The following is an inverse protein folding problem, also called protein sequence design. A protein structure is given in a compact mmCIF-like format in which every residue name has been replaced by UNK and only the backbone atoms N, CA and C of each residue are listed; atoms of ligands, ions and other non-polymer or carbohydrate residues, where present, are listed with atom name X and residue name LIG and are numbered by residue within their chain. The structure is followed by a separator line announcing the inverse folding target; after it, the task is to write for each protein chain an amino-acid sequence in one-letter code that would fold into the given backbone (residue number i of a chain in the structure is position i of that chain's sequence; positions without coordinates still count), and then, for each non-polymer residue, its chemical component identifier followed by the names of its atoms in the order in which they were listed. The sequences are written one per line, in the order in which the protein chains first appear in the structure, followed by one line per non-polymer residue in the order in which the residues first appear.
data_IF_757445481642
#
_entry.id   IF_757445481642
#
_cell.length_a   1.000
_cell.length_b   1.000
_cell.length_c   1.000
_cell.angle_alpha   90.00
_cell.angle_beta   90.00
_cell.angle_gamma   90.00
#
_symmetry.space_group_name_H-M   'P 1'
#
loop_
_entity.id
_entity.type
_entity.pdbx_description
1 polymer ?
#
# COMPACT_ATOMS: atom_id res chain seq x y z
N UNK A 1 -18.31 15.63 2.11
CA UNK A 1 -17.64 15.20 3.32
C UNK A 1 -15.79 14.96 2.95
N UNK A 2 -15.22 15.44 2.84
CA UNK A 2 -14.04 15.17 2.69
C UNK A 2 -12.91 14.02 3.43
N UNK A 3 -13.01 12.89 3.22
CA UNK A 3 -12.68 11.87 4.44
C UNK A 3 -11.21 11.67 4.25
N UNK A 4 -10.91 13.00 4.82
CA UNK A 4 -9.28 12.33 5.33
C UNK A 4 -8.82 11.34 5.97
N UNK A 5 -8.12 10.39 5.29
CA UNK A 5 -7.60 9.08 5.97
C UNK A 5 -6.99 10.09 6.78
N UNK A 6 -6.52 9.09 8.23
CA UNK A 6 -5.59 9.50 9.21
C UNK A 6 -4.31 9.66 8.98
N UNK A 7 -3.32 10.94 9.42
CA UNK A 7 -1.85 11.03 9.09
C UNK A 7 -1.59 9.42 9.78
N UNK A 8 -0.10 9.12 9.51
CA UNK A 8 0.12 8.13 9.72
C UNK A 8 1.10 8.00 10.98
N UNK A 9 0.25 7.25 12.34
CA UNK A 9 0.73 7.36 13.51
C UNK A 9 2.21 6.87 14.06
N UNK A 10 3.05 7.41 13.79
CA UNK A 10 4.65 7.00 13.98
C UNK A 10 4.75 6.68 15.35
N UNK A 11 4.15 7.87 16.26
CA UNK A 11 3.97 6.97 17.53
C UNK A 11 3.79 5.96 17.99
N UNK A 12 2.49 5.82 17.56
CA UNK A 12 2.13 4.09 18.14
C UNK A 12 2.98 3.31 17.06
N UNK A 13 3.28 3.88 15.76
CA UNK A 13 4.10 2.91 15.68
C UNK A 13 5.67 2.17 16.45
N UNK A 14 6.41 3.16 16.93
CA UNK A 14 7.21 2.99 17.47
C UNK A 14 6.85 2.09 18.54
N UNK A 15 5.89 2.43 19.25
CA UNK A 15 5.69 1.81 20.87
C UNK A 15 5.17 0.45 20.97
N UNK A 16 4.58 0.07 19.63
CA UNK A 16 4.21 -0.99 19.51
C UNK A 16 5.79 -1.86 19.09
N UNK A 17 6.38 -1.28 18.30
CA UNK A 17 7.81 -2.30 18.20
C UNK A 17 8.79 -1.93 19.76
N UNK A 18 8.64 -1.14 19.99
CA UNK A 18 8.98 -1.31 21.91
C UNK A 18 8.53 -2.25 22.50
N UNK A 19 6.83 -2.57 22.43
CA UNK A 19 6.30 -3.18 23.08
C UNK A 19 7.00 -4.95 22.46
N UNK A 20 6.96 -5.18 21.05
CA UNK A 20 7.08 -6.17 20.52
C UNK A 20 8.82 -6.72 21.23
N UNK A 21 9.64 -6.01 21.29
CA UNK A 21 11.08 -5.58 21.62
C UNK A 21 11.27 -6.57 23.16
N UNK A 22 10.19 -6.16 24.00
CA UNK A 22 10.26 -6.24 25.70
C UNK A 22 9.24 -7.88 25.50
N UNK A 23 8.83 -8.05 24.86
CA UNK A 23 7.80 -9.61 24.67
C UNK A 23 9.21 -10.60 24.54
N UNK A 24 9.87 -10.06 23.22
CA UNK A 24 11.28 -10.72 22.87
C UNK A 24 12.29 -10.88 23.74
N UNK A 25 12.74 -10.04 24.87
CA UNK A 25 13.31 -10.14 25.44
C UNK A 25 12.94 -10.95 26.70
N UNK A 26 11.40 -11.15 27.11
CA UNK A 26 10.79 -12.30 27.94
C UNK A 26 11.30 -13.26 27.97
N UNK A 27 11.07 -13.57 25.99
CA UNK A 27 10.80 -14.46 25.93
C UNK A 27 12.61 -15.52 25.30
N UNK A 28 13.40 -14.68 25.33
CA UNK A 28 15.12 -14.53 25.07
C UNK A 28 15.16 -14.69 23.81
N UNK A 29 14.24 -14.15 22.99
CA UNK A 29 14.36 -14.52 21.55
C UNK A 29 15.57 -13.49 21.32
N UNK A 30 16.22 -13.02 19.96
CA UNK A 30 16.76 -12.51 19.59
C UNK A 30 16.45 -10.50 19.67
N UNK A 31 17.08 -9.74 19.79
CA UNK A 31 16.57 -8.37 19.94
C UNK A 31 16.34 -8.09 18.26
N UNK A 32 14.86 -7.24 18.19
CA UNK A 32 14.56 -6.73 16.81
C UNK A 32 15.78 -5.42 16.65
N UNK A 33 16.41 -5.68 15.26
CA UNK A 33 16.82 -4.00 14.96
C UNK A 33 15.82 -3.09 14.56
N UNK A 34 15.66 -2.15 15.74
CA UNK A 34 14.61 -1.39 15.78
C UNK A 34 14.49 0.02 14.72
N UNK A 35 15.77 0.29 14.38
CA UNK A 35 15.47 1.01 13.64
C UNK A 35 15.05 0.73 11.87
N UNK A 36 16.21 -0.55 11.64
CA UNK A 36 15.58 -1.12 10.59
C UNK A 36 13.79 -1.24 10.41
N UNK A 37 13.06 -1.85 11.53
CA UNK A 37 11.93 -2.32 11.65
C UNK A 37 11.24 -1.13 11.69
N UNK A 38 11.01 -0.23 12.49
CA UNK A 38 10.70 1.27 11.87
C UNK A 38 10.86 1.44 10.92
N UNK A 39 11.79 1.80 10.33
CA UNK A 39 11.41 2.26 9.09
C UNK A 39 10.76 1.65 7.91
N UNK A 40 10.71 0.05 7.85
CA UNK A 40 10.25 -0.60 7.21
C UNK A 40 8.58 -0.71 7.31
N UNK A 41 8.54 -0.52 8.86
CA UNK A 41 6.65 -0.34 9.52
C UNK A 41 5.84 1.38 9.34
N UNK A 42 7.01 2.25 9.34
CA UNK A 42 6.29 3.41 8.40
C UNK A 42 6.46 3.46 7.04
N UNK A 43 7.35 2.82 6.10
CA UNK A 43 6.77 2.25 4.65
C UNK A 43 5.61 2.02 3.90
N UNK A 44 5.99 0.81 5.15
CA UNK A 44 4.18 0.11 4.32
C UNK A 44 3.40 0.87 4.89
N UNK A 45 3.18 1.81 6.00
CA UNK A 45 1.55 2.30 6.45
C UNK A 45 1.72 3.16 5.28
N UNK A 46 2.86 4.07 4.83
CA UNK A 46 2.90 4.76 3.98
C UNK A 46 2.42 4.23 2.75
N UNK A 47 2.24 3.36 2.26
CA UNK A 47 2.34 2.33 0.42
C UNK A 47 0.73 2.23 1.15
N UNK A 48 0.38 1.71 2.67
CA UNK A 48 -1.38 0.91 2.74
C UNK A 48 -2.21 2.22 2.26
N UNK A 49 -1.42 3.90 2.83
CA UNK A 49 -2.57 4.87 2.99
C UNK A 49 -2.42 4.83 1.31
N UNK A 50 -1.16 5.45 0.59
CA UNK A 50 -1.21 5.61 -0.13
C UNK A 50 -2.06 4.98 -1.77
N UNK A 51 -2.30 3.69 -1.13
CA UNK A 51 -3.51 2.66 -1.97
C UNK A 51 -4.57 2.79 -1.68
N UNK A 52 -4.71 2.92 -0.32
CA UNK A 52 -6.36 3.41 0.19
C UNK A 52 -6.75 4.66 -0.85
N UNK A 53 -6.00 5.57 -0.35
CA UNK A 53 -6.23 7.11 -1.52
C UNK A 53 -6.66 6.74 -3.19
N UNK A 54 -5.86 6.25 -3.27
CA UNK A 54 -5.53 6.07 -4.83
C UNK A 54 -6.24 4.88 -6.14
N UNK A 55 -6.19 4.26 -5.14
CA UNK A 55 -6.22 2.83 -5.71
C UNK A 55 -7.75 2.75 -6.95
N UNK A 56 -8.73 3.38 -6.30
CA UNK A 56 -10.04 3.59 -7.12
C UNK A 56 -9.75 4.37 -8.04
N UNK A 57 -9.43 5.48 -7.82
CA UNK A 57 -9.07 6.35 -9.01
C UNK A 57 -8.16 5.60 -10.21
N UNK A 58 -6.88 5.49 -9.92
CA UNK A 58 -6.00 4.77 -10.54
C UNK A 58 -6.09 3.29 -11.42
N UNK A 59 -7.00 2.62 -10.60
CA UNK A 59 -7.99 0.84 -11.36
C UNK A 59 -8.78 1.80 -12.65
N UNK A 60 -9.59 2.64 -12.41
CA UNK A 60 -10.75 3.92 -13.11
C UNK A 60 -10.34 3.78 -14.13
N UNK A 61 -8.71 4.97 -14.22
CA UNK A 61 -8.28 5.65 -15.30
C UNK A 61 -7.38 4.18 -15.96
N UNK A 62 -6.95 3.07 -15.84
CA UNK A 62 -6.24 2.11 -15.92
C UNK A 62 -7.29 1.37 -16.78
N UNK A 63 -8.74 1.35 -16.43
CA UNK A 63 -9.63 0.71 -17.33
C UNK A 63 -10.14 1.91 -18.53
N UNK A 64 -10.31 3.05 -18.10
CA UNK A 64 -10.88 3.53 -18.82
C UNK A 64 -9.79 3.58 -20.49
N UNK A 65 -8.20 3.41 -19.76
CA UNK A 65 -7.11 3.67 -21.20
C UNK A 65 -7.75 2.29 -21.64
N UNK A 66 -7.97 1.40 -21.37
CA UNK A 66 -7.45 -0.03 -21.84
C UNK A 66 -9.03 -0.04 -22.91
N UNK A 67 -10.27 0.12 -22.10
CA UNK A 67 -11.22 0.57 -23.14
C UNK A 67 -11.27 1.10 -24.47
N UNK A 68 -10.42 2.40 -24.37
CA UNK A 68 -10.27 3.50 -25.40
C UNK A 68 -9.45 2.39 -26.33
N UNK A 69 -8.31 1.94 -25.96
CA UNK A 69 -7.86 1.12 -26.85
C UNK A 69 -7.96 -0.21 -27.67
N UNK A 70 -9.34 -1.47 -26.53
CA UNK A 70 -9.44 -2.52 -27.00
C UNK A 70 -10.93 -2.58 -26.95
N UNK A 71 -11.91 -1.57 -27.05
CA UNK A 71 -13.33 -1.65 -26.87
C UNK A 71 -13.84 -1.60 -25.38
N UNK A 72 -14.79 -1.24 -25.65
CA UNK A 72 -16.00 -0.80 -24.29
C UNK A 72 -16.20 -2.11 -23.64
N UNK A 73 -15.53 -2.83 -23.90
CA UNK A 73 -15.93 -4.64 -23.56
C UNK A 73 -15.05 -4.95 -23.00
N UNK A 74 -13.91 -4.16 -22.62
CA UNK A 74 -12.54 -4.57 -21.91
C UNK A 74 -12.98 -4.82 -20.56
N UNK A 75 -11.93 -5.88 -19.81
CA UNK A 75 -12.55 -5.72 -18.07
C UNK A 75 -13.51 -6.53 -18.05
N UNK A 76 -14.72 -6.97 -18.98
CA UNK A 76 -15.90 -7.76 -18.81
C UNK A 76 -14.95 -9.45 -18.14
N UNK A 77 -13.97 -10.06 -19.34
CA UNK A 77 -13.62 -11.22 -19.17
C UNK A 77 -12.72 -11.42 -17.88
N UNK A 78 -12.10 -12.46 -17.35
CA UNK A 78 -11.29 -12.73 -16.22
C UNK A 78 -9.66 -12.54 -16.54
N UNK A 79 -9.48 -12.59 -17.45
CA UNK A 79 -8.11 -11.71 -18.42
C UNK A 79 -7.92 -10.30 -18.39
N UNK A 80 -9.19 -10.07 -19.04
CA UNK A 80 -9.36 -8.23 -18.86
C UNK A 80 -9.16 -7.48 -17.28
N UNK A 81 -9.85 -8.03 -15.97
CA UNK A 81 -9.63 -7.91 -15.21
C UNK A 81 -8.10 -8.41 -14.50
N UNK A 82 -7.66 -9.12 -14.71
CA UNK A 82 -6.35 -9.44 -14.08
C UNK A 82 -5.63 -8.13 -14.70
N UNK A 83 -5.34 -7.88 -16.15
CA UNK A 83 -5.02 -7.04 -16.60
C UNK A 83 -5.17 -5.66 -15.76
N UNK A 84 -6.14 -4.96 -16.16
CA UNK A 84 -6.74 -4.16 -15.19
C UNK A 84 -5.73 -4.16 -14.01
N UNK A 85 -6.17 -5.36 -12.95
CA UNK A 85 -5.42 -5.25 -11.69
C UNK A 85 -3.59 -4.76 -11.46
N UNK A 86 -3.46 -5.97 -12.66
CA UNK A 86 -2.15 -5.85 -12.67
C UNK A 86 -1.25 -4.13 -13.09
N UNK A 87 -1.73 -3.80 -14.10
CA UNK A 87 -1.02 -2.58 -14.85
C UNK A 87 -1.47 -1.55 -13.41
N UNK A 88 -2.79 -1.40 -12.56
CA UNK A 88 -3.01 -0.09 -11.98
C UNK A 88 -2.50 -0.53 -10.98
N UNK A 89 -2.04 -1.99 -10.20
CA UNK A 89 -1.21 -1.82 -9.29
C UNK A 89 0.41 -1.74 -9.73
N UNK A 90 0.79 -2.09 -11.11
CA UNK A 90 1.90 -1.24 -11.67
C UNK A 90 1.83 0.20 -11.39
N UNK A 91 1.00 0.90 -11.80
CA UNK A 91 0.90 2.49 -11.91
C UNK A 91 1.13 3.03 -10.26
N UNK A 92 0.53 2.32 -9.23
CA UNK A 92 0.28 2.50 -7.78
C UNK A 92 2.01 2.45 -7.23
N UNK A 93 2.56 1.41 -7.33
CA UNK A 93 3.41 1.15 -7.51
C UNK A 93 4.58 2.77 -7.75
N UNK A 94 4.87 2.71 -9.03
CA UNK A 94 5.54 3.81 -9.69
C UNK A 94 4.77 5.54 -8.96
N UNK A 95 3.75 5.63 -9.10
CA UNK A 95 3.48 6.40 -8.08
C UNK A 95 3.70 7.22 -6.81
N UNK A 96 3.94 5.96 -6.39
CA UNK A 96 4.30 5.89 -4.40
C UNK A 96 5.92 5.86 -4.70
N UNK A 97 6.42 5.32 -5.71
CA UNK A 97 8.17 5.33 -5.81
C UNK A 97 8.81 7.07 -6.26
N UNK A 98 8.26 7.71 -6.86
CA UNK A 98 8.16 9.24 -7.49
C UNK A 98 7.97 10.09 -6.53
N UNK A 99 7.78 9.85 -5.34
CA UNK A 99 6.87 10.69 -4.65
C UNK A 99 8.15 11.03 -3.33
#
# INVERSE_FOLDING_TARGET
MQNTLPKIDRGAIFSDLLRRQVLRREARLPLLDVRAEYHRAVEQALWRRHVELNHERVRAAVLAQLRAKHGERFGGSWGGRMAVSLLAQQALQNSFRNR
#
